data_IF_222088081910
#
_entry.id   IF_222088081910
#
_cell.length_a   1.000
_cell.length_b   1.000
_cell.length_c   1.000
_cell.angle_alpha   90.00
_cell.angle_beta   90.00
_cell.angle_gamma   90.00
#
_symmetry.space_group_name_H-M   'P 1'
#
loop_
_entity.id
_entity.type
_entity.pdbx_description
1 polymer ?
#
# COMPACT_ATOMS: atom_id res chain seq x y z
N UNK A 1 -27.86 31.58 12.20
CA UNK A 1 -28.45 31.59 13.11
C UNK A 1 -27.27 30.58 13.81
N UNK A 2 -26.75 30.16 14.72
CA UNK A 2 -26.10 28.72 15.50
C UNK A 2 -26.98 27.94 16.28
N UNK A 3 -26.63 26.78 16.24
CA UNK A 3 -27.24 25.40 17.42
C UNK A 3 -26.19 25.05 17.86
N UNK A 4 -26.08 24.34 19.03
CA UNK A 4 -25.50 23.66 19.85
C UNK A 4 -25.38 22.70 19.85
N UNK A 5 -24.58 21.22 19.84
CA UNK A 5 -24.86 19.80 20.32
C UNK A 5 -23.94 19.01 20.68
N UNK A 6 -24.33 18.99 22.18
CA UNK A 6 -23.29 18.27 23.01
C UNK A 6 -23.63 17.33 23.89
N UNK A 7 -22.43 16.10 24.53
CA UNK A 7 -23.02 14.83 25.35
C UNK A 7 -23.78 15.18 26.39
N UNK A 8 -23.90 16.47 27.34
CA UNK A 8 -24.00 16.32 28.25
C UNK A 8 -25.36 17.26 28.49
N UNK A 9 -25.88 17.20 26.55
CA UNK A 9 -27.64 17.46 27.08
C UNK A 9 -28.64 15.97 26.62
N UNK A 10 -29.63 16.29 27.28
CA UNK A 10 -30.90 15.75 27.21
C UNK A 10 -31.23 14.82 26.01
N UNK A 11 -31.13 13.48 25.50
CA UNK A 11 -31.56 13.36 24.23
C UNK A 11 -32.30 13.32 23.11
N UNK A 12 -33.96 13.90 23.82
CA UNK A 12 -34.72 14.89 23.24
C UNK A 12 -34.18 16.30 22.86
N UNK A 13 -33.44 16.97 23.24
CA UNK A 13 -33.22 18.26 22.79
C UNK A 13 -31.93 18.30 21.87
N UNK A 14 -31.06 16.87 22.00
CA UNK A 14 -29.68 16.63 21.22
C UNK A 14 -30.22 16.28 19.75
N UNK A 15 -31.54 15.46 19.67
CA UNK A 15 -32.65 15.31 18.40
C UNK A 15 -32.84 16.63 18.29
N UNK A 16 -33.91 17.19 18.86
CA UNK A 16 -34.79 18.42 18.34
C UNK A 16 -33.68 19.46 17.68
N UNK A 17 -32.06 19.63 18.10
CA UNK A 17 -31.23 20.51 17.77
C UNK A 17 -30.81 20.16 16.12
N UNK A 18 -30.87 18.65 16.29
CA UNK A 18 -30.30 17.91 15.43
C UNK A 18 -31.27 18.30 13.65
N UNK A 19 -32.21 17.79 14.18
CA UNK A 19 -34.00 18.51 13.17
C UNK A 19 -34.18 19.39 12.83
N UNK A 20 -33.47 20.64 13.49
CA UNK A 20 -33.72 21.90 13.54
C UNK A 20 -32.39 22.34 12.66
N UNK A 21 -31.39 21.31 12.75
CA UNK A 21 -30.09 21.61 12.03
C UNK A 21 -30.50 21.50 10.65
N UNK A 22 -31.23 20.35 10.75
CA UNK A 22 -30.96 19.45 9.29
C UNK A 22 -32.82 20.41 8.39
N UNK A 23 -33.39 21.08 8.65
CA UNK A 23 -34.84 21.31 8.30
C UNK A 23 -34.20 22.85 7.62
N UNK A 24 -32.78 23.28 8.30
CA UNK A 24 -32.68 24.81 7.77
C UNK A 24 -32.83 25.88 8.43
N UNK A 25 -33.03 25.40 10.23
CA UNK A 25 -33.10 26.76 11.02
C UNK A 25 -32.40 27.26 11.38
N UNK A 26 -30.74 26.48 11.26
CA UNK A 26 -29.76 27.23 11.75
C UNK A 26 -28.62 27.32 10.23
N UNK A 27 -27.53 27.59 10.34
CA UNK A 27 -26.61 27.94 9.04
C UNK A 27 -25.15 26.83 9.99
N UNK A 28 -25.15 26.89 11.34
CA UNK A 28 -24.35 26.08 11.68
C UNK A 28 -24.54 25.34 12.81
N UNK A 29 -24.14 24.52 13.31
CA UNK A 29 -24.40 23.30 14.05
C UNK A 29 -22.77 23.38 14.66
N UNK A 30 -22.98 23.96 16.28
CA UNK A 30 -21.67 23.65 17.01
C UNK A 30 -21.45 22.53 17.87
N UNK A 31 -20.58 21.71 17.19
CA UNK A 31 -20.88 20.01 17.89
C UNK A 31 -19.13 19.99 18.93
N UNK A 32 -19.45 18.93 19.78
CA UNK A 32 -18.43 18.10 20.19
C UNK A 32 -18.50 16.86 19.37
N UNK A 33 -17.30 15.96 19.83
CA UNK A 33 -16.84 14.52 18.79
C UNK A 33 -18.38 13.83 18.71
N UNK A 34 -19.55 14.03 18.95
CA UNK A 34 -20.47 13.09 19.35
C UNK A 34 -21.31 13.10 18.28
N UNK A 35 -21.20 13.74 17.52
CA UNK A 35 -21.28 13.36 15.71
C UNK A 35 -20.79 11.77 15.03
N UNK A 36 -20.12 11.46 16.43
CA UNK A 36 -19.54 9.82 15.51
C UNK A 36 -20.91 9.02 15.66
N UNK A 37 -21.72 9.02 16.37
CA UNK A 37 -23.00 7.93 16.83
C UNK A 37 -24.08 8.35 15.60
N UNK A 38 -23.65 8.26 14.17
CA UNK A 38 -24.25 7.71 13.29
C UNK A 38 -25.46 8.79 12.41
N UNK A 39 -25.29 9.79 12.61
CA UNK A 39 -25.91 11.26 11.78
C UNK A 39 -25.72 11.80 11.19
N UNK A 40 -26.19 11.46 9.72
CA UNK A 40 -26.07 11.81 8.77
C UNK A 40 -26.28 13.25 8.15
N UNK A 41 -24.98 14.54 7.93
CA UNK A 41 -25.60 15.11 8.25
C UNK A 41 -25.23 15.84 6.38
N UNK A 42 -26.43 15.45 5.72
CA UNK A 42 -26.50 15.41 4.06
C UNK A 42 -26.46 16.65 3.70
N UNK A 43 -26.92 17.54 4.34
CA UNK A 43 -27.28 19.01 3.81
C UNK A 43 -26.03 20.35 4.09
N UNK A 44 -25.11 19.30 5.09
CA UNK A 44 -23.33 20.31 5.61
C UNK A 44 -22.68 19.85 4.15
N UNK A 45 -21.79 20.78 3.85
CA UNK A 45 -20.88 20.72 2.61
C UNK A 45 -19.76 20.98 3.07
N UNK A 46 -19.44 21.88 3.85
CA UNK A 46 -18.42 22.86 5.17
C UNK A 46 -18.13 22.19 6.39
N UNK A 47 -16.90 21.40 6.58
CA UNK A 47 -16.69 20.86 8.32
C UNK A 47 -15.41 21.57 8.84
N UNK A 48 -15.57 22.35 10.30
CA UNK A 48 -14.52 22.65 10.21
C UNK A 48 -13.91 22.37 11.93
N UNK A 49 -12.89 21.23 11.71
CA UNK A 49 -12.10 20.84 13.13
C UNK A 49 -11.48 21.55 13.87
N UNK A 50 -11.48 22.03 14.85
CA UNK A 50 -11.17 22.84 15.80
C UNK A 50 -10.12 21.54 16.67
N UNK A 51 -8.82 22.04 16.05
CA UNK A 51 -7.82 21.18 17.47
C UNK A 51 -7.78 19.90 16.77
N UNK A 52 -7.85 19.76 15.62
CA UNK A 52 -7.12 18.39 14.72
C UNK A 52 -6.43 17.75 15.31
N UNK A 53 -5.37 18.25 15.68
CA UNK A 53 -3.66 17.84 16.48
C UNK A 53 -4.33 16.69 17.85
N UNK A 54 -5.32 17.12 18.22
CA UNK A 54 -5.83 16.07 19.39
C UNK A 54 -6.44 15.01 18.86
N UNK A 55 -7.08 14.54 17.76
CA UNK A 55 -8.03 13.63 17.23
C UNK A 55 -7.22 12.42 16.90
N UNK A 56 -7.66 11.01 16.51
CA UNK A 56 -7.22 9.86 16.08
C UNK A 56 -7.26 10.26 14.40
N UNK A 57 -6.69 9.59 13.91
CA UNK A 57 -6.76 9.42 12.55
C UNK A 57 -7.67 8.92 11.89
N UNK A 58 -8.64 7.19 13.01
CA UNK A 58 -9.54 7.58 12.70
C UNK A 58 -11.13 8.03 12.77
N UNK A 59 -11.04 9.25 14.24
CA UNK A 59 -11.55 10.00 14.08
C UNK A 59 -12.48 10.97 13.34
N UNK A 60 -10.64 11.70 12.45
CA UNK A 60 -10.75 12.28 11.68
C UNK A 60 -10.89 11.85 10.29
N UNK A 61 -10.98 10.88 10.07
CA UNK A 61 -11.59 10.35 8.76
C UNK A 61 -13.27 9.86 9.34
N UNK A 62 -13.95 9.33 9.96
CA UNK A 62 -14.93 9.14 10.50
C UNK A 62 -15.41 10.64 10.19
N UNK A 63 -15.94 11.51 10.77
CA UNK A 63 -16.14 12.95 10.91
C UNK A 63 -15.80 13.16 9.77
N UNK A 64 -14.75 13.47 8.61
CA UNK A 64 -14.50 13.63 7.23
C UNK A 64 -15.96 13.00 6.39
N UNK A 65 -15.87 11.92 6.45
CA UNK A 65 -16.77 11.12 5.72
C UNK A 65 -18.63 11.44 5.98
N UNK A 66 -18.37 12.03 7.38
CA UNK A 66 -20.11 13.19 7.27
C UNK A 66 -20.45 14.35 6.37
N UNK A 67 -19.54 14.50 5.86
CA UNK A 67 -19.72 15.65 5.10
C UNK A 67 -19.55 15.64 3.47
N UNK A 68 -20.58 15.68 2.21
CA UNK A 68 -19.76 15.48 0.90
C UNK A 68 -20.72 14.44 0.11
N UNK A 69 -22.02 14.12 0.76
CA UNK A 69 -23.03 13.10 0.28
C UNK A 69 -23.18 13.68 -1.01
N UNK A 70 -23.87 15.01 -1.15
CA UNK A 70 -24.44 15.85 -2.05
C UNK A 70 -23.65 16.19 -3.83
N UNK A 71 -23.96 16.58 -4.32
CA UNK A 71 -23.40 16.52 -5.52
C UNK A 71 -22.92 18.35 -5.60
N UNK A 72 -22.46 18.87 -4.48
CA UNK A 72 -21.66 19.90 -4.40
C UNK A 72 -20.22 19.15 -3.69
N UNK A 73 -19.31 19.93 -4.12
CA UNK A 73 -17.81 19.10 -3.26
C UNK A 73 -18.30 19.86 -1.93
N UNK A 74 -17.30 19.15 -1.21
CA UNK A 74 -17.27 19.44 0.17
C UNK A 74 -16.10 19.73 1.08
N UNK A 75 -16.31 20.84 1.71
CA UNK A 75 -14.73 21.25 2.37
C UNK A 75 -14.69 21.03 4.00
N UNK A 76 -13.44 20.46 4.46
CA UNK A 76 -12.51 19.96 6.08
C UNK A 76 -11.71 20.47 5.67
N UNK A 77 -12.02 21.63 6.80
CA UNK A 77 -10.96 22.61 6.96
C UNK A 77 -10.41 21.91 8.84
N UNK A 78 -9.18 21.40 8.62
CA UNK A 78 -8.74 20.78 9.78
C UNK A 78 -7.65 21.97 10.63
N UNK A 79 -7.88 22.30 11.76
CA UNK A 79 -6.92 23.36 12.33
C UNK A 79 -6.24 23.01 13.38
N UNK A 80 -5.41 23.50 14.06
CA UNK A 80 -4.14 23.30 14.92
C UNK A 80 -4.04 24.65 15.79
N UNK A 81 -3.52 24.24 16.75
CA UNK A 81 -3.31 26.03 17.82
C UNK A 81 -1.53 26.41 17.39
N UNK A 82 -1.65 27.89 16.64
CA UNK A 82 -0.91 28.16 16.12
C UNK A 82 0.51 28.21 17.34
N UNK A 83 0.35 28.43 18.54
CA UNK A 83 1.31 28.48 19.97
C UNK A 83 1.72 27.54 19.59
N UNK A 84 0.94 26.47 19.67
CA UNK A 84 1.82 24.81 19.83
C UNK A 84 2.73 24.09 18.68
N UNK A 85 3.78 24.03 18.91
CA UNK A 85 4.42 22.59 17.90
C UNK A 85 3.49 21.45 17.85
N UNK A 86 3.34 20.82 16.77
CA UNK A 86 2.90 19.51 16.35
C UNK A 86 3.86 18.70 16.59
N UNK A 87 3.59 17.63 17.23
CA UNK A 87 4.89 16.25 17.68
C UNK A 87 4.57 15.96 15.77
N UNK A 88 5.70 14.91 15.64
CA UNK A 88 5.73 14.56 14.65
C UNK A 88 4.70 13.57 14.18
N UNK A 89 4.24 12.86 14.81
CA UNK A 89 2.92 11.88 15.18
C UNK A 89 1.72 12.67 14.66
N UNK A 90 1.25 13.81 15.06
CA UNK A 90 0.11 14.63 15.06
C UNK A 90 0.56 15.46 13.34
N UNK A 91 1.96 15.45 12.97
CA UNK A 91 1.84 16.41 11.94
C UNK A 91 1.80 15.13 10.56
N UNK A 92 2.12 13.77 11.01
CA UNK A 92 1.97 13.01 9.67
C UNK A 92 0.79 12.32 9.73
N UNK A 93 -0.24 12.31 10.74
CA UNK A 93 -1.13 11.95 10.92
C UNK A 93 -2.30 13.01 10.01
N UNK A 94 -1.85 14.61 10.38
CA UNK A 94 -2.78 15.47 9.51
C UNK A 94 -2.06 15.11 7.79
N UNK A 95 -0.69 15.15 7.70
CA UNK A 95 -0.48 15.38 6.21
C UNK A 95 -1.60 13.91 5.62
N UNK A 96 -1.50 12.77 5.97
CA UNK A 96 -2.22 11.62 6.13
C UNK A 96 -3.56 11.82 5.79
N UNK A 97 -4.47 12.35 6.79
CA UNK A 97 -5.81 13.05 6.44
C UNK A 97 -5.59 13.68 5.00
N UNK A 98 -4.77 14.77 4.27
CA UNK A 98 -5.20 15.89 2.83
C UNK A 98 -5.31 14.65 1.94
N UNK A 99 -4.06 13.39 2.25
CA UNK A 99 -4.38 12.63 0.48
C UNK A 99 -5.00 11.68 0.64
N UNK A 100 -6.48 11.33 1.42
CA UNK A 100 -7.23 10.49 1.80
C UNK A 100 -8.01 10.65 0.57
N UNK A 101 -8.30 11.17 -0.83
CA UNK A 101 -9.12 11.78 -1.78
C UNK A 101 -10.51 11.36 -2.09
N UNK A 102 -10.40 10.00 -1.72
CA UNK A 102 -12.36 9.21 -2.08
C UNK A 102 -12.04 7.74 -1.58
N UNK A 103 -13.32 7.37 -1.68
CA UNK A 103 -14.23 5.79 -1.29
C UNK A 103 -12.79 4.54 -1.39
N UNK A 104 -12.57 3.69 -0.48
CA UNK A 104 -11.82 3.12 -0.07
C UNK A 104 -10.58 2.82 1.18
N UNK A 105 -10.43 4.28 1.30
CA UNK A 105 -9.51 5.08 1.93
C UNK A 105 -10.01 4.31 3.91
N UNK A 106 -11.20 3.66 4.01
CA UNK A 106 -11.32 3.17 5.21
C UNK A 106 -10.09 1.81 6.13
N UNK A 107 -9.92 1.01 5.06
CA UNK A 107 -8.55 0.14 5.45
C UNK A 107 -7.40 1.30 5.80
N UNK A 108 -6.84 1.71 4.26
CA UNK A 108 -5.85 2.85 4.86
C UNK A 108 -6.01 3.50 6.65
N UNK A 109 -6.52 4.04 6.73
CA UNK A 109 -6.81 4.58 7.97
C UNK A 109 -6.26 3.35 9.23
N UNK A 110 -7.00 1.95 9.45
CA UNK A 110 -7.02 0.74 10.31
C UNK A 110 -5.39 0.42 10.39
N UNK A 111 -4.89 0.34 9.03
CA UNK A 111 -3.08 -0.26 9.02
C UNK A 111 -1.96 1.36 9.81
N UNK A 112 -2.71 2.31 8.98
CA UNK A 112 -1.80 3.91 9.70
C UNK A 112 -2.18 3.36 11.36
N UNK A 113 -3.65 3.57 12.01
CA UNK A 113 -3.46 3.56 13.30
C UNK A 113 -2.77 2.17 13.69
N UNK A 114 -2.59 1.37 13.05
CA UNK A 114 -1.74 0.24 13.53
C UNK A 114 0.09 0.90 13.84
N UNK A 115 0.36 1.34 12.83
CA UNK A 115 2.00 1.75 12.43
C UNK A 115 2.01 3.14 13.87
N UNK A 116 0.90 3.94 14.10
CA UNK A 116 0.90 5.36 14.80
C UNK A 116 0.95 4.85 15.96
N UNK A 117 0.72 4.04 16.54
CA UNK A 117 0.39 3.38 17.78
C UNK A 117 1.39 2.57 18.45
N UNK A 118 2.02 2.07 17.63
CA UNK A 118 2.95 1.04 18.03
C UNK A 118 2.65 -0.40 18.20
N UNK A 119 2.83 -1.38 16.98
CA UNK A 119 2.27 -2.33 17.52
C UNK A 119 3.41 -3.25 18.58
N UNK A 120 2.29 -2.56 20.12
CA UNK A 120 2.98 -3.20 21.15
C UNK A 120 3.19 -4.28 21.59
N UNK A 121 4.33 -5.28 22.22
CA UNK A 121 4.38 -6.19 22.03
C UNK A 121 3.22 -7.51 21.79
N UNK A 122 3.89 -8.32 21.22
CA UNK A 122 3.42 -9.27 21.00
C UNK A 122 3.93 -10.73 21.83
N UNK A 123 5.36 -10.38 21.96
CA UNK A 123 6.86 -11.06 22.26
C UNK A 123 7.89 -10.67 23.19
N UNK A 124 7.90 -10.25 24.23
CA UNK A 124 9.56 -10.13 25.11
C UNK A 124 10.22 -9.24 24.58
N UNK A 125 10.82 -9.00 25.88
CA UNK A 125 11.88 -7.57 26.14
C UNK A 125 12.98 -8.07 25.00
N UNK A 126 13.42 -7.17 24.68
CA UNK A 126 14.69 -6.91 23.72
C UNK A 126 14.51 -7.05 22.26
N UNK A 127 14.65 -5.89 21.21
CA UNK A 127 15.22 -5.66 20.04
C UNK A 127 14.69 -4.13 19.41
N UNK A 128 15.31 -2.91 19.85
CA UNK A 128 15.03 -1.89 19.04
C UNK A 128 15.52 -1.33 18.06
N UNK A 129 15.59 -2.79 16.95
CA UNK A 129 16.87 -2.44 15.98
C UNK A 129 15.91 -2.77 14.73
N UNK A 130 14.93 -3.86 14.78
CA UNK A 130 13.91 -4.03 13.21
C UNK A 130 12.64 -3.64 12.86
N UNK A 131 12.46 -2.14 13.33
CA UNK A 131 11.26 -1.63 13.17
C UNK A 131 10.92 -1.01 11.53
N UNK A 132 11.59 -1.86 10.54
CA UNK A 132 10.97 -1.20 9.26
C UNK A 132 10.13 -2.22 8.32
N UNK A 133 9.76 -3.66 9.08
CA UNK A 133 9.39 -4.82 8.68
C UNK A 133 7.96 -4.48 8.19
N UNK A 134 7.28 -3.39 8.89
CA UNK A 134 5.65 -3.61 8.69
C UNK A 134 5.24 -2.33 7.40
N UNK A 135 5.96 -1.91 6.78
CA UNK A 135 5.69 -1.01 5.32
C UNK A 135 5.39 -2.12 3.87
N UNK A 136 6.16 -3.51 4.30
CA UNK A 136 5.97 -4.45 3.02
C UNK A 136 4.41 -4.94 2.77
N UNK A 137 4.49 -4.86 3.43
CA UNK A 137 2.89 -6.22 3.72
C UNK A 137 1.46 -5.03 3.24
N UNK A 138 1.48 -4.04 4.44
CA UNK A 138 1.02 -3.06 3.34
C UNK A 138 1.16 -2.50 1.90
N UNK A 139 2.34 -2.49 1.37
CA UNK A 139 2.48 -2.47 0.50
C UNK A 139 2.23 -3.39 -0.83
N UNK A 140 2.21 -4.36 -0.42
CA UNK A 140 2.02 -5.55 -1.19
C UNK A 140 0.24 -5.74 -1.35
N UNK A 141 -0.34 -5.55 -0.17
CA UNK A 141 -1.90 -5.47 -0.39
C UNK A 141 -2.06 -4.26 -0.87
N UNK A 142 -1.43 -2.85 -1.27
CA UNK A 142 -1.84 -1.91 -2.35
C UNK A 142 -1.75 -2.15 -3.28
N UNK A 143 -1.14 -2.91 -3.52
CA UNK A 143 -0.22 -3.47 -5.11
C UNK A 143 -1.03 -4.27 -5.48
N UNK A 144 -1.49 -5.02 -5.07
CA UNK A 144 -2.60 -6.27 -5.41
C UNK A 144 -3.75 -5.74 -5.84
N UNK A 145 -4.42 -4.49 -4.84
CA UNK A 145 -5.63 -3.64 -5.58
C UNK A 145 -5.30 -2.92 -6.36
N UNK A 146 -4.50 -2.24 -6.80
CA UNK A 146 -4.28 -1.26 -7.55
C UNK A 146 -4.22 -2.45 -9.27
N UNK A 147 -3.44 -3.69 -9.48
CA UNK A 147 -3.92 -4.57 -10.22
C UNK A 147 -4.96 -5.23 -10.85
N UNK A 148 -5.86 -5.28 -9.28
CA UNK A 148 -7.32 -5.55 -9.19
C UNK A 148 -8.26 -4.56 -9.97
N UNK A 149 -7.95 -3.38 -9.82
CA UNK A 149 -8.86 -2.07 -10.12
C UNK A 149 -8.41 -2.01 -11.68
N UNK A 150 -7.36 -2.37 -12.37
CA UNK A 150 -6.97 -2.15 -13.69
C UNK A 150 -7.52 -3.31 -14.51
N UNK A 151 -7.57 -4.46 -13.84
CA UNK A 151 -8.11 -5.59 -14.46
C UNK A 151 -9.75 -5.52 -14.95
N UNK A 152 -10.89 -4.82 -13.60
CA UNK A 152 -11.85 -4.41 -14.01
C UNK A 152 -12.23 -3.43 -14.42
N UNK A 153 -11.46 -2.29 -15.24
CA UNK A 153 -11.76 -1.32 -15.25
C UNK A 153 -11.51 -1.07 -17.26
N UNK A 154 -11.51 -2.20 -17.61
CA UNK A 154 -11.45 -2.60 -19.45
C UNK A 154 -12.23 -3.37 -19.94
N UNK A 155 -13.14 -3.48 -20.51
CA UNK A 155 -14.37 -4.46 -21.01
C UNK A 155 -14.91 -5.28 -20.18
N UNK A 156 -15.99 -5.18 -20.42
CA UNK A 156 -16.91 -6.25 -20.58
C UNK A 156 -17.25 -6.67 -19.67
N UNK A 157 -18.94 -7.55 -18.99
CA UNK A 157 -19.45 -8.43 -18.99
C UNK A 157 -19.11 -9.95 -19.67
N UNK A 158 -18.44 -10.44 -20.24
CA UNK A 158 -18.59 -11.92 -20.79
C UNK A 158 -17.31 -12.68 -20.52
N UNK A 159 -17.12 -13.43 -20.66
CA UNK A 159 -16.39 -14.81 -21.40
C UNK A 159 -14.96 -15.04 -20.29
N UNK A 160 -14.34 -15.91 -19.44
CA UNK A 160 -13.55 -16.63 -18.68
C UNK A 160 -12.67 -15.52 -17.76
N UNK A 161 -13.31 -16.16 -16.49
CA UNK A 161 -12.01 -16.00 -15.17
C UNK A 161 -10.65 -16.26 -15.83
N UNK A 162 -10.03 -15.40 -16.29
CA UNK A 162 -8.74 -15.43 -16.17
C UNK A 162 -8.08 -15.43 -14.39
N UNK A 163 -8.02 -16.07 -14.38
CA UNK A 163 -7.07 -16.81 -12.76
C UNK A 163 -6.75 -15.95 -12.74
N UNK A 164 -6.70 -14.79 -11.68
CA UNK A 164 -5.67 -13.62 -11.76
C UNK A 164 -5.20 -14.25 -10.11
N UNK A 165 -4.27 -14.90 -10.37
CA UNK A 165 -3.18 -15.38 -9.62
C UNK A 165 -1.66 -14.20 -9.76
N UNK A 166 -1.36 -13.77 -8.81
CA UNK A 166 -0.13 -13.04 -7.98
C UNK A 166 1.31 -13.72 -7.57
N UNK A 167 2.83 -13.78 -8.07
CA UNK A 167 3.74 -14.37 -7.74
C UNK A 167 3.83 -14.12 -6.45
N UNK A 168 3.87 -14.77 -5.29
CA UNK A 168 4.52 -14.31 -4.18
C UNK A 168 6.55 -14.00 -3.98
N UNK A 169 6.76 -13.18 -4.10
CA UNK A 169 8.12 -12.66 -4.11
C UNK A 169 8.99 -12.41 -2.90
N UNK A 170 10.12 -13.08 -1.79
CA UNK A 170 10.70 -12.43 -1.07
C UNK A 170 12.05 -12.22 -1.14
N UNK A 171 12.74 -11.49 -1.28
CA UNK A 171 14.04 -11.13 -2.04
C UNK A 171 14.78 -10.80 -0.30
N UNK A 172 14.20 -10.89 0.93
CA UNK A 172 14.90 -10.13 2.02
C UNK A 172 15.41 -8.60 1.61
N UNK A 173 14.85 -7.50 0.47
CA UNK A 173 15.82 -6.40 0.29
C UNK A 173 14.60 -5.51 0.49
N UNK A 174 15.31 -4.43 1.06
CA UNK A 174 15.24 -3.12 0.99
C UNK A 174 14.25 -2.63 -0.50
N UNK A 175 12.64 -2.13 -0.26
CA UNK A 175 12.29 -2.08 -1.52
C UNK A 175 11.12 -0.51 -1.20
N UNK A 176 11.34 0.29 -1.56
CA UNK A 176 11.24 1.58 -1.16
C UNK A 176 11.80 2.57 -1.92
N UNK A 177 10.45 3.52 -1.85
CA UNK A 177 11.73 5.19 -2.26
C UNK A 177 11.67 6.13 -1.27
N UNK A 178 13.43 6.34 -1.01
CA UNK A 178 13.23 7.57 0.33
C UNK A 178 12.73 8.47 0.29
N UNK A 179 12.60 9.20 1.30
CA UNK A 179 11.97 10.48 1.16
C UNK A 179 13.56 11.61 0.83
N UNK A 180 14.54 11.16 0.97
CA UNK A 180 15.24 11.83 0.88
C UNK A 180 15.83 11.90 -0.93
N UNK A 181 15.37 10.43 -1.71
CA UNK A 181 15.03 10.59 -2.92
C UNK A 181 14.10 11.22 -3.66
N UNK A 182 12.60 10.86 -3.00
CA UNK A 182 11.43 11.77 -3.60
C UNK A 182 11.31 12.37 -2.42
N UNK A 183 11.13 13.89 -2.31
CA UNK A 183 10.71 14.43 -0.69
C UNK A 183 9.37 14.39 -0.62
N UNK A 184 8.80 14.58 -1.81
CA UNK A 184 7.29 14.75 -1.92
C UNK A 184 6.63 13.72 -1.42
N UNK A 185 5.21 13.63 -1.08
CA UNK A 185 4.74 12.12 -0.32
C UNK A 185 3.60 12.03 -1.89
N UNK A 186 3.19 13.08 -2.54
CA UNK A 186 2.14 12.73 -3.33
C UNK A 186 2.49 12.04 -4.84
N UNK A 187 4.24 12.84 -5.02
CA UNK A 187 4.84 12.32 -6.11
C UNK A 187 5.39 10.93 -6.02
N UNK A 188 6.17 10.38 -4.44
CA UNK A 188 6.18 9.30 -3.99
C UNK A 188 5.72 8.28 -4.25
N UNK A 189 3.96 8.71 -4.16
CA UNK A 189 2.88 7.64 -3.79
C UNK A 189 2.13 7.67 -5.46
N UNK A 190 2.02 8.18 -6.21
CA UNK A 190 2.23 8.30 -7.64
C UNK A 190 3.24 7.57 -8.49
N UNK A 191 4.23 7.43 -8.32
CA UNK A 191 5.23 6.87 -8.69
C UNK A 191 5.49 5.42 -8.28
N UNK A 192 4.29 5.04 -7.00
CA UNK A 192 4.51 3.35 -6.44
C UNK A 192 3.45 3.16 -7.31
N UNK A 193 2.19 3.81 -7.60
CA UNK A 193 1.13 3.24 -8.46
C UNK A 193 1.57 3.27 -9.61
N UNK A 194 2.63 3.66 -10.70
CA UNK A 194 3.23 4.14 -11.65
C UNK A 194 4.18 2.64 -11.85
N UNK A 195 4.98 2.52 -10.85
CA UNK A 195 5.76 0.99 -10.59
C UNK A 195 5.23 -0.18 -10.94
N UNK A 196 3.63 0.04 -9.84
CA UNK A 196 2.84 -1.35 -9.97
C UNK A 196 2.03 -1.52 -10.86
N UNK A 197 2.19 -0.78 -11.51
CA UNK A 197 0.75 -1.04 -13.07
C UNK A 197 2.03 -1.11 -14.23
N UNK A 198 3.56 -1.40 -13.91
CA UNK A 198 4.46 -1.70 -15.32
C UNK A 198 3.97 -3.28 -15.37
N UNK A 199 3.69 -3.62 -16.64
CA UNK A 199 3.39 -4.99 -17.54
C UNK A 199 4.74 -5.35 -18.42
N UNK A 200 5.38 -4.35 -19.04
CA UNK A 200 6.15 -4.71 -19.80
C UNK A 200 7.96 -4.13 -19.41
N UNK A 201 8.78 -4.86 -20.33
CA UNK A 201 10.09 -4.14 -20.04
C UNK A 201 10.28 -2.86 -20.32
N UNK A 202 10.10 -2.51 -21.71
CA UNK A 202 10.16 -1.18 -22.53
C UNK A 202 9.76 -0.21 -20.98
N UNK A 203 9.06 -0.19 -20.62
CA UNK A 203 7.63 0.85 -19.89
C UNK A 203 9.02 0.95 -18.71
N UNK A 204 9.73 -0.03 -18.09
CA UNK A 204 10.65 -0.56 -17.31
C UNK A 204 11.96 0.96 -17.58
N UNK A 205 12.21 0.79 -18.64
CA UNK A 205 13.12 1.50 -19.11
C UNK A 205 13.03 2.76 -19.19
N UNK A 206 11.91 3.08 -19.97
CA UNK A 206 11.79 4.59 -19.77
C UNK A 206 10.66 5.23 -18.08
N UNK A 207 10.57 4.47 -17.47
CA UNK A 207 10.71 4.89 -16.13
C UNK A 207 12.01 5.44 -15.42
N UNK A 208 12.99 4.15 -15.90
CA UNK A 208 14.03 4.21 -15.37
C UNK A 208 14.91 5.56 -15.52
N UNK A 209 14.63 5.91 -16.75
CA UNK A 209 15.07 7.18 -17.31
C UNK A 209 14.96 8.51 -17.01
N UNK A 210 13.37 8.62 -16.94
CA UNK A 210 12.67 9.64 -16.06
C UNK A 210 12.60 9.47 -14.64
N UNK A 211 13.13 8.69 -13.98
CA UNK A 211 13.36 8.38 -12.40
C UNK A 211 14.91 9.06 -12.49
N UNK A 212 15.78 8.85 -13.63
CA UNK A 212 16.67 9.42 -13.26
C UNK A 212 17.23 11.21 -13.54
N UNK A 213 16.40 11.27 -14.87
CA UNK A 213 16.55 12.63 -14.79
C UNK A 213 15.47 13.58 -14.60
N UNK A 214 14.52 13.39 -13.64
CA UNK A 214 13.65 13.84 -12.74
C UNK A 214 14.42 14.14 -11.18
N UNK A 215 14.98 13.05 -10.88
CA UNK A 215 15.61 12.94 -9.28
C UNK A 215 17.01 12.62 -9.09
N UNK A 216 18.07 12.16 -10.30
CA UNK A 216 18.94 11.80 -10.18
C UNK A 216 19.16 10.26 -10.04
N UNK A 217 20.44 9.98 -9.46
CA UNK A 217 21.31 8.21 -9.46
C UNK A 217 19.95 7.83 -8.55
N UNK A 218 19.26 6.59 -9.06
CA UNK A 218 18.70 5.70 -8.50
C UNK A 218 18.99 5.04 -7.07
N UNK A 219 18.54 5.52 -6.12
CA UNK A 219 19.15 4.60 -4.61
C UNK A 219 18.74 2.96 -4.87
N UNK A 220 19.60 2.22 -4.14
CA UNK A 220 19.73 0.76 -4.24
C UNK A 220 17.91 0.40 -3.40
N UNK A 221 17.38 0.95 -2.79
CA UNK A 221 16.30 0.22 -2.61
C UNK A 221 14.73 0.76 -3.42
N UNK A 222 14.95 1.64 -4.46
CA UNK A 222 14.87 2.33 -5.47
C UNK A 222 14.47 0.82 -6.55
N UNK A 223 16.18 0.49 -6.81
CA UNK A 223 16.15 -0.31 -7.53
C UNK A 223 15.35 -1.40 -7.42
N UNK A 224 15.84 -1.93 -6.56
CA UNK A 224 15.52 -3.36 -6.02
C UNK A 224 13.46 -3.72 -5.93
N UNK A 225 13.32 -2.29 -5.90
CA UNK A 225 11.91 -2.24 -5.77
C UNK A 225 11.20 -2.59 -7.23
N UNK A 226 11.61 -1.43 -8.24
CA UNK A 226 12.04 -1.50 -9.82
C UNK A 226 11.64 -3.13 -10.21
N UNK A 227 13.23 -3.34 -9.78
CA UNK A 227 13.27 -5.08 -10.17
C UNK A 227 12.38 -6.29 -9.65
N UNK A 228 11.95 -5.62 -8.61
CA UNK A 228 11.16 -7.33 -8.13
C UNK A 228 9.58 -7.02 -8.99
N UNK A 229 9.34 -6.08 -9.61
CA UNK A 229 7.87 -5.97 -10.57
C UNK A 229 8.44 -6.40 -11.73
N UNK A 230 9.69 -6.23 -12.11
CA UNK A 230 10.04 -6.88 -13.19
C UNK A 230 10.09 -8.79 -13.23
N UNK A 231 10.73 -9.08 -12.00
CA UNK A 231 10.93 -10.37 -11.60
C UNK A 231 9.04 -10.71 -11.55
N UNK A 232 8.20 -10.51 -11.10
CA UNK A 232 6.93 -9.93 -10.96
C UNK A 232 6.31 -10.71 -12.39
N UNK A 233 6.45 -10.04 -13.70
CA UNK A 233 5.96 -10.03 -14.72
C UNK A 233 6.62 -11.27 -15.20
N UNK A 234 8.09 -11.17 -14.94
CA UNK A 234 8.76 -12.65 -15.29
C UNK A 234 8.30 -14.11 -15.21
N UNK A 235 8.13 -14.29 -13.46
CA UNK A 235 7.38 -15.01 -12.87
C UNK A 235 6.09 -15.73 -13.49
N UNK A 236 4.98 -14.45 -13.63
CA UNK A 236 4.15 -14.62 -14.14
C UNK A 236 4.44 -15.64 -15.83
N UNK A 237 5.11 -15.35 -16.39
CA UNK A 237 5.11 -15.75 -18.01
C UNK A 237 5.64 -16.96 -18.04
N UNK A 238 6.55 -17.03 -16.57
CA UNK A 238 7.43 -18.71 -16.61
C UNK A 238 6.25 -19.52 -15.15
N UNK A 239 4.95 -19.42 -15.73
CA UNK A 239 4.38 -19.97 -14.21
C UNK A 239 4.35 -19.97 -12.88
N UNK A 240 5.93 -19.44 -12.37
CA UNK A 240 6.33 -19.55 -10.99
C UNK A 240 5.49 -18.87 -9.73
N UNK A 241 4.66 -19.47 -8.96
CA UNK A 241 3.97 -19.07 -7.64
C UNK A 241 4.75 -18.88 -6.63
N UNK A 242 5.90 -18.58 -6.65
CA UNK A 242 6.92 -18.67 -5.39
C UNK A 242 7.98 -18.38 -5.59
N UNK A 243 8.91 -17.18 -5.62
CA UNK A 243 10.37 -17.09 -5.46
C UNK A 243 10.42 -16.69 -3.91
N UNK A 244 11.45 -17.08 -3.78
CA UNK A 244 12.70 -16.73 -1.87
C UNK A 244 13.77 -16.97 -2.51
N UNK A 245 14.49 -15.50 -1.45
CA UNK A 245 15.91 -15.65 -1.53
C UNK A 245 16.74 -15.69 -0.26
N UNK A 246 16.97 -16.35 -0.30
CA UNK A 246 17.84 -16.85 1.03
C UNK A 246 19.17 -16.47 1.29
N UNK A 247 20.60 -16.15 2.60
CA UNK A 247 21.45 -16.25 2.70
C UNK A 247 21.66 -17.35 1.96
N UNK A 248 21.47 -18.56 2.12
CA UNK A 248 21.74 -20.09 1.62
C UNK A 248 21.30 -20.36 -0.27
N UNK A 249 20.61 -19.63 -0.77
CA UNK A 249 20.02 -19.61 -2.01
C UNK A 249 19.07 -19.15 -2.37
N UNK A 250 18.62 -19.57 -3.41
CA UNK A 250 17.28 -19.43 -4.08
C UNK A 250 15.95 -20.61 -4.03
N UNK A 251 14.26 -20.71 -3.90
CA UNK A 251 14.04 -21.37 -4.23
C UNK A 251 12.72 -20.81 -5.37
N UNK A 252 12.61 -21.90 -6.07
CA UNK A 252 11.15 -21.43 -6.90
C UNK A 252 10.25 -22.34 -7.27
N UNK A 253 8.98 -22.29 -6.81
CA UNK A 253 7.84 -22.89 -6.41
C UNK A 253 6.83 -22.62 -7.66
N UNK A 254 6.69 -24.21 -9.00
CA UNK A 254 5.78 -23.92 -9.55
C UNK A 254 4.27 -23.85 -9.61
N UNK A 255 3.71 -23.07 -9.99
CA UNK A 255 2.28 -22.70 -10.18
C UNK A 255 1.69 -24.48 -10.48
N UNK A 256 0.46 -25.07 -9.72
CA UNK A 256 0.19 -26.54 -9.84
C UNK A 256 1.55 -27.11 -10.04
N UNK A 257 2.69 -26.92 -9.54
CA UNK A 257 4.08 -27.77 -9.68
C UNK A 257 4.21 -28.52 -11.41
N UNK A 258 3.85 -27.24 -12.27
CA UNK A 258 3.93 -27.75 -14.08
C UNK A 258 4.91 -26.28 -14.43
N UNK A 259 5.59 -26.65 -15.04
CA UNK A 259 6.37 -26.17 -15.45
C UNK A 259 6.23 -26.28 -17.40
N UNK A 260 6.29 -25.43 -18.04
CA UNK A 260 5.70 -25.97 -20.16
C UNK A 260 6.33 -26.67 -20.48
N UNK A 261 8.13 -26.69 -20.60
CA UNK A 261 8.57 -27.64 -21.09
C UNK A 261 9.54 -28.12 -19.99
N UNK A 262 9.14 -29.27 -19.23
CA UNK A 262 9.83 -30.16 -18.62
C UNK A 262 11.30 -30.62 -18.67
N UNK A 263 11.60 -31.08 -20.54
CA UNK A 263 12.74 -31.59 -20.89
C UNK A 263 14.14 -30.59 -20.75
N UNK A 264 13.71 -29.57 -21.15
CA UNK A 264 14.45 -28.14 -21.22
C UNK A 264 14.90 -27.76 -19.80
N UNK A 265 13.82 -27.41 -18.40
CA UNK A 265 14.30 -27.41 -17.30
C UNK A 265 14.70 -28.81 -16.53
N UNK A 266 14.78 -29.81 -16.85
CA UNK A 266 15.61 -31.13 -16.97
C UNK A 266 17.35 -31.02 -17.44
N UNK A 267 16.95 -30.11 -18.49
CA UNK A 267 18.79 -30.02 -19.32
C UNK A 267 19.35 -28.87 -18.31
N UNK A 268 18.25 -27.71 -18.24
CA UNK A 268 19.23 -26.49 -16.72
C UNK A 268 19.73 -27.62 -16.10
N UNK A 269 18.71 -28.26 -14.90
CA UNK A 269 19.13 -28.45 -13.77
C UNK A 269 20.47 -29.73 -13.98
N UNK A 270 20.50 -30.11 -15.06
CA UNK A 270 21.40 -31.27 -15.40
C UNK A 270 23.02 -30.22 -15.69
N UNK A 271 22.71 -29.24 -16.24
CA UNK A 271 24.41 -28.40 -16.52
C UNK A 271 24.85 -27.90 -15.28
N UNK A 272 23.62 -27.64 -13.93
CA UNK A 272 24.31 -26.53 -13.44
C UNK A 272 24.13 -27.80 -12.04
N UNK A 273 24.05 -29.36 -12.57
CA UNK A 273 24.59 -29.96 -11.29
C UNK A 273 25.70 -29.75 -10.10
N UNK A 274 24.90 -30.59 -8.55
CA UNK A 274 25.37 -29.91 -7.38
C UNK A 274 24.81 -28.34 -6.89
N UNK A 275 24.45 -27.81 -7.63
CA UNK A 275 24.11 -26.09 -7.81
C UNK A 275 22.51 -25.73 -7.76
N UNK A 276 21.68 -26.41 -8.73
CA UNK A 276 20.54 -26.87 -9.10
C UNK A 276 20.22 -28.14 -8.56
N UNK A 277 18.76 -28.00 -8.20
CA UNK A 277 18.49 -29.11 -7.99
C UNK A 277 16.82 -29.39 -7.12
N UNK A 278 16.27 -30.34 -7.84
CA UNK A 278 14.98 -30.65 -7.31
C UNK A 278 14.45 -31.13 -5.79
N UNK A 279 13.80 -30.66 -5.39
CA UNK A 279 13.21 -31.12 -3.60
C UNK A 279 12.10 -31.57 -3.65
N UNK A 280 11.93 -33.20 -2.74
CA UNK A 280 10.63 -33.62 -2.82
C UNK A 280 9.49 -32.87 -3.06
N UNK A 281 9.29 -31.92 -2.60
CA UNK A 281 8.05 -31.18 -2.39
C UNK A 281 8.04 -30.27 -3.94
N UNK A 282 8.82 -31.04 -4.98
CA UNK A 282 8.67 -30.39 -6.57
C UNK A 282 9.28 -28.88 -6.32
N UNK A 283 9.90 -28.21 -5.43
CA UNK A 283 10.57 -27.38 -5.51
C UNK A 283 11.87 -27.26 -6.43
N UNK A 284 12.46 -26.28 -7.17
CA UNK A 284 13.35 -25.97 -7.82
C UNK A 284 14.75 -24.74 -6.77
N UNK A 285 15.68 -25.61 -6.53
CA UNK A 285 16.42 -25.10 -5.29
C UNK A 285 17.51 -24.79 -5.59
N UNK A 286 18.46 -23.25 -6.18
CA UNK A 286 19.55 -23.18 -6.44
C UNK A 286 20.53 -22.90 -5.05
N UNK A 287 21.03 -23.55 -4.91
CA UNK A 287 22.21 -23.28 -3.49
C UNK A 287 23.38 -22.74 -4.34
N UNK A 288 23.08 -21.38 -3.21
CA UNK A 288 24.29 -20.50 -3.51
C UNK A 288 24.46 -19.40 -2.60
N UNK A 289 25.71 -19.37 -1.95
CA UNK A 289 25.47 -18.61 -0.43
C UNK A 289 25.40 -16.99 -1.14
N UNK A 290 24.62 -16.06 -0.75
CA UNK A 290 24.09 -15.07 -1.56
C UNK A 290 23.81 -13.97 0.25
N UNK A 291 24.73 -12.97 -0.56
CA UNK A 291 24.83 -11.65 0.10
C UNK A 291 23.68 -10.72 -0.37
N UNK A 292 22.86 -10.45 0.78
CA UNK A 292 21.60 -9.27 0.43
C UNK A 292 21.66 -8.51 -0.89
N UNK A 293 22.45 -8.10 -0.83
CA UNK A 293 22.96 -7.30 -2.07
C UNK A 293 23.24 -7.80 -3.46
N UNK A 294 23.02 -8.77 -3.68
CA UNK A 294 23.17 -9.90 -4.89
C UNK A 294 21.62 -10.80 -4.94
N UNK A 295 20.93 -10.80 -3.99
CA UNK A 295 19.91 -11.17 -3.77
C UNK A 295 19.06 -11.08 -5.20
N UNK A 296 18.47 -10.08 -4.65
CA UNK A 296 17.59 -9.28 -6.23
C UNK A 296 18.48 -9.55 -7.19
N UNK A 297 19.38 -9.08 -8.21
CA UNK A 297 20.42 -9.64 -9.21
C UNK A 297 20.22 -11.26 -9.51
N UNK A 298 20.40 -12.01 -8.42
CA UNK A 298 20.26 -13.52 -8.85
C UNK A 298 19.48 -14.08 -8.88
N UNK A 299 18.46 -13.44 -8.16
CA UNK A 299 16.95 -13.89 -8.49
C UNK A 299 16.15 -13.42 -9.70
N UNK A 300 16.65 -11.99 -10.49
CA UNK A 300 16.29 -11.38 -11.68
C UNK A 300 17.00 -13.05 -13.04
N UNK A 301 18.06 -13.21 -12.90
CA UNK A 301 19.16 -13.73 -13.73
C UNK A 301 18.33 -15.58 -13.33
N UNK A 302 17.89 -16.05 -12.40
CA UNK A 302 17.56 -17.17 -13.05
C UNK A 302 16.31 -17.04 -13.27
N UNK A 303 15.24 -16.02 -12.80
CA UNK A 303 14.38 -15.82 -13.21
C UNK A 303 13.85 -15.99 -14.89
N UNK A 304 15.10 -14.86 -15.57
CA UNK A 304 15.07 -14.74 -16.85
C UNK A 304 15.95 -16.06 -17.86
N UNK A 305 16.58 -17.19 -17.02
CA UNK A 305 17.22 -17.97 -17.53
C UNK A 305 15.52 -19.23 -17.47
N UNK A 306 15.17 -18.99 -16.66
CA UNK A 306 13.67 -19.89 -16.60
C UNK A 306 12.65 -19.32 -17.67
N UNK A 307 12.49 -18.16 -17.76
CA UNK A 307 12.00 -17.59 -18.93
C UNK A 307 12.72 -18.29 -20.61
N UNK A 308 13.71 -18.37 -20.45
CA UNK A 308 13.98 -18.81 -21.56
C UNK A 308 14.00 -19.85 -22.07
N UNK A 309 13.19 -20.57 -21.39
CA UNK A 309 13.66 -22.55 -21.56
C UNK A 309 11.44 -22.72 -22.17
N UNK A 310 11.03 -21.80 -22.18
CA UNK A 310 9.45 -21.67 -22.97
C UNK A 310 9.36 -21.38 -24.11
#
# INVERSE_FOLDING_TARGET
LIITAHGQMPVAELDDAMSRFADGDADILLATNIIESGIDIQSANTMIIHRADMFGLSQLYQLRGRIGRGKQRAYAYLTTDPARKLTPQSRRRLEVMQTLDSLGAGFTLASYDLDIRGAGNLLGDEQSGHVREVGVELYQAMLDEAVKEIKSGGASDDASAQDTWSPAINLGASILIPDEYVPDLSVRLSLYRRIAALEDISEHDELVAELVDRFGSLPQEVQNLIDTIIIKIRCRTAHIEKLDAGPKGLSVTFRHNRFPNPDALIGLISKKSGVMQVTADQKLVVRKTLPLSKRVLAARELVDEIVGLL
#
